data_IF_154149820174
#
_entry.id   IF_154149820174
#
_cell.length_a   1.000
_cell.length_b   1.000
_cell.length_c   1.000
_cell.angle_alpha   90.00
_cell.angle_beta   90.00
_cell.angle_gamma   90.00
#
_symmetry.space_group_name_H-M   'P 1'
#
loop_
_entity.id
_entity.type
_entity.pdbx_description
1 polymer ?
#
# COMPACT_ATOMS: atom_id res chain seq x y z
N UNK A 1 0.07 -15.85 -26.16
CA UNK A 1 -0.11 -14.86 -25.11
C UNK A 1 1.27 -13.66 -25.52
N UNK A 2 0.80 -12.48 -25.60
CA UNK A 2 2.23 -11.53 -26.21
C UNK A 2 3.09 -11.88 -24.23
N UNK A 3 4.18 -12.05 -24.00
CA UNK A 3 5.17 -11.56 -23.01
C UNK A 3 4.54 -10.47 -22.97
N UNK A 4 4.64 -9.12 -23.31
CA UNK A 4 4.11 -7.89 -22.97
C UNK A 4 3.08 -7.49 -22.72
N UNK A 5 1.94 -8.30 -22.59
CA UNK A 5 0.81 -7.81 -22.28
C UNK A 5 0.58 -8.23 -20.56
N UNK A 6 1.64 -9.32 -20.49
CA UNK A 6 1.58 -10.15 -19.24
C UNK A 6 2.07 -9.66 -17.89
N UNK A 7 2.94 -8.70 -18.08
CA UNK A 7 3.81 -7.72 -17.36
C UNK A 7 2.92 -6.31 -17.23
N UNK A 8 2.39 -6.23 -18.44
CA UNK A 8 1.75 -4.63 -18.39
C UNK A 8 0.81 -4.32 -17.16
N UNK A 9 0.17 -5.32 -16.58
CA UNK A 9 -1.35 -5.08 -15.58
C UNK A 9 0.03 -5.57 -14.23
N UNK A 10 0.81 -5.94 -14.12
CA UNK A 10 1.59 -5.95 -12.36
C UNK A 10 2.44 -4.31 -12.70
N UNK A 11 2.90 -3.79 -13.89
CA UNK A 11 3.70 -2.59 -13.75
C UNK A 11 2.67 -1.52 -13.31
N UNK A 12 1.61 -1.71 -14.07
CA UNK A 12 0.42 -0.74 -13.69
C UNK A 12 0.12 -0.86 -12.21
N UNK A 13 -0.16 -1.71 -11.66
CA UNK A 13 -0.33 -2.30 -10.37
C UNK A 13 0.52 -1.43 -9.31
N UNK A 14 2.11 -2.27 -9.68
CA UNK A 14 3.48 -1.25 -9.09
C UNK A 14 2.93 0.04 -8.90
N UNK A 15 2.72 1.02 -10.00
CA UNK A 15 2.62 2.17 -10.14
C UNK A 15 1.46 3.26 -9.16
N UNK A 16 0.45 2.60 -9.45
CA UNK A 16 -0.74 2.27 -8.44
C UNK A 16 -0.06 2.17 -6.95
N UNK A 17 0.58 1.38 -6.36
CA UNK A 17 0.77 1.25 -4.80
C UNK A 17 1.84 2.24 -4.52
N UNK A 18 3.03 2.68 -5.52
CA UNK A 18 3.64 3.52 -5.21
C UNK A 18 3.23 4.90 -5.39
N UNK A 19 2.33 5.59 -6.01
CA UNK A 19 1.36 6.20 -6.05
C UNK A 19 0.67 6.81 -4.08
N UNK A 20 -0.03 5.81 -4.04
CA UNK A 20 -0.35 5.63 -2.93
C UNK A 20 0.64 5.56 -1.38
N UNK A 21 1.36 4.56 -1.65
CA UNK A 21 2.62 4.63 -0.74
C UNK A 21 3.43 6.30 -0.37
N UNK A 22 3.52 7.03 -1.90
CA UNK A 22 3.75 8.41 -1.44
C UNK A 22 2.69 9.41 -0.66
N UNK A 23 1.36 9.52 -1.08
CA UNK A 23 0.33 9.73 -0.72
C UNK A 23 0.50 10.26 0.79
N UNK A 24 0.21 8.65 1.21
CA UNK A 24 0.03 8.71 2.86
C UNK A 24 1.58 8.43 3.68
N UNK A 25 2.89 8.40 2.57
CA UNK A 25 4.33 8.26 3.14
C UNK A 25 4.72 9.81 3.17
N UNK A 26 4.43 10.44 2.42
CA UNK A 26 4.67 12.18 2.33
C UNK A 26 3.59 12.97 3.80
N UNK A 27 2.46 12.61 3.42
CA UNK A 27 1.42 12.82 4.44
C UNK A 27 2.19 12.35 6.11
N UNK A 28 2.52 11.67 6.45
CA UNK A 28 3.03 10.78 7.66
C UNK A 28 3.87 11.60 8.13
N UNK A 29 4.79 11.40 6.61
CA UNK A 29 6.63 12.07 7.14
C UNK A 29 6.57 13.43 7.81
N UNK A 30 5.67 14.70 6.37
CA UNK A 30 6.20 15.90 6.77
C UNK A 30 4.47 16.26 7.24
N UNK A 31 3.20 16.16 7.49
CA UNK A 31 2.55 16.89 7.77
C UNK A 31 1.25 16.11 8.29
N UNK A 32 1.87 14.80 9.52
CA UNK A 32 1.12 13.77 10.51
C UNK A 32 -0.11 14.97 11.18
N UNK A 33 0.31 16.05 11.32
CA UNK A 33 -1.17 17.01 12.12
C UNK A 33 -2.54 17.06 11.23
N UNK A 34 -2.18 17.41 10.08
CA UNK A 34 -3.58 17.12 9.48
C UNK A 34 -4.15 16.21 8.75
N UNK A 35 -3.14 14.87 9.03
CA UNK A 35 -4.17 13.84 8.61
C UNK A 35 -4.70 13.16 10.17
N UNK A 36 -3.92 13.38 11.07
CA UNK A 36 -4.50 13.26 12.48
C UNK A 36 -6.07 14.28 12.53
N UNK A 37 -6.11 15.60 12.19
CA UNK A 37 -7.11 16.43 12.27
C UNK A 37 -8.22 15.88 11.63
N UNK A 38 -7.76 15.71 10.28
CA UNK A 38 -9.05 15.18 8.93
C UNK A 38 -9.65 13.73 9.53
N UNK A 39 -8.66 12.67 10.31
CA UNK A 39 -9.16 11.92 11.01
C UNK A 39 -10.18 11.60 12.26
N UNK A 40 -10.29 12.82 13.00
CA UNK A 40 -10.88 13.11 13.67
C UNK A 40 -10.40 12.16 15.02
N UNK A 41 -9.62 11.34 15.12
CA UNK A 41 -9.03 10.44 15.79
C UNK A 41 -8.37 10.95 17.18
N UNK A 42 -8.13 10.11 18.07
CA UNK A 42 -7.46 10.00 19.12
C UNK A 42 -6.22 10.98 18.90
N UNK A 43 -5.03 11.55 19.56
CA UNK A 43 -3.53 12.00 19.27
C UNK A 43 -2.84 10.99 20.05
N UNK A 44 -2.52 10.79 18.31
CA UNK A 44 -1.10 9.82 17.91
C UNK A 44 0.19 10.33 18.42
N UNK A 45 1.28 9.91 18.67
CA UNK A 45 2.66 10.31 18.92
C UNK A 45 2.73 10.53 17.42
N UNK A 46 3.70 12.04 17.18
CA UNK A 46 3.66 12.26 15.65
C UNK A 46 5.19 11.54 15.38
N UNK A 47 5.82 11.21 15.93
CA UNK A 47 7.24 10.36 16.12
C UNK A 47 6.50 8.86 14.80
N UNK A 48 5.39 8.87 15.69
CA UNK A 48 4.66 7.00 14.93
C UNK A 48 4.80 7.03 13.73
N UNK A 49 3.70 8.18 13.39
CA UNK A 49 3.24 8.45 12.08
C UNK A 49 4.64 9.15 10.69
N UNK A 50 5.68 9.67 11.49
CA UNK A 50 6.51 10.31 10.56
C UNK A 50 7.60 8.99 10.60
N UNK A 51 7.99 8.17 11.15
CA UNK A 51 8.97 6.80 10.90
C UNK A 51 8.01 5.76 9.98
N UNK A 52 7.15 5.65 10.22
CA UNK A 52 6.30 5.24 9.23
C UNK A 52 5.79 5.72 7.88
N UNK A 53 5.80 7.03 7.76
CA UNK A 53 6.23 7.59 6.61
C UNK A 53 7.41 7.69 5.81
N UNK A 54 8.51 7.23 6.39
CA UNK A 54 9.66 7.10 6.02
C UNK A 54 9.64 5.89 5.09
N UNK A 55 9.64 4.81 5.96
CA UNK A 55 9.00 3.52 5.58
C UNK A 55 8.38 3.11 4.32
N UNK A 56 6.84 3.53 4.61
CA UNK A 56 6.19 3.84 3.42
C UNK A 56 6.26 4.55 1.86
N UNK A 57 7.32 5.63 2.29
CA UNK A 57 7.86 6.13 1.02
C UNK A 57 9.20 5.24 0.42
N UNK A 58 9.84 4.84 1.01
CA UNK A 58 10.91 3.74 0.98
C UNK A 58 10.28 2.87 -0.48
N UNK A 59 9.26 2.03 0.27
CA UNK A 59 8.06 0.99 -0.34
C UNK A 59 7.92 1.51 -1.46
N UNK A 60 6.86 2.68 -1.26
CA UNK A 60 7.12 3.38 -2.99
C UNK A 60 8.13 3.27 -4.28
N UNK A 61 9.44 4.11 -3.33
CA UNK A 61 10.37 3.48 -5.10
C UNK A 61 10.64 2.68 -5.16
N UNK A 62 10.88 1.19 -4.31
CA UNK A 62 11.14 0.04 -4.64
C UNK A 62 9.82 -0.14 -5.52
N UNK A 63 8.57 0.19 -5.20
CA UNK A 63 7.70 -0.54 -6.21
C UNK A 63 7.58 -0.16 -7.38
N UNK A 64 8.52 0.97 -8.05
CA UNK A 64 8.76 2.01 -9.10
C UNK A 64 9.69 1.34 -9.76
N UNK A 65 10.81 1.05 -8.90
CA UNK A 65 12.25 0.12 -9.51
C UNK A 65 11.65 -0.69 -10.17
N UNK A 66 10.57 -1.47 -9.37
CA UNK A 66 10.28 -3.29 -9.74
C UNK A 66 9.62 -2.90 -10.97
N UNK A 67 8.89 -1.78 -11.14
CA UNK A 67 7.65 -2.08 -12.34
C UNK A 67 8.45 -1.43 -13.72
N UNK A 68 9.63 -1.12 -13.77
CA UNK A 68 10.88 -0.51 -14.28
C UNK A 68 11.11 -1.41 -14.89
N UNK A 69 11.66 -2.52 -14.09
CA UNK A 69 12.65 -3.53 -14.17
C UNK A 69 12.27 -5.06 -13.35
N UNK A 70 10.54 -5.88 -13.66
CA UNK A 70 10.53 -6.84 -12.96
C UNK A 70 11.18 -7.83 -12.86
N UNK A 71 11.80 -8.04 -13.93
CA UNK A 71 12.69 -9.54 -13.79
C UNK A 71 13.49 -10.02 -12.54
N UNK A 72 12.92 -11.08 -12.37
CA UNK A 72 14.01 -11.66 -10.61
C UNK A 72 12.83 -11.36 -9.62
N UNK A 73 12.40 -9.93 -9.44
CA UNK A 73 11.74 -9.23 -8.84
C UNK A 73 10.41 -9.93 -7.81
N UNK A 74 10.25 -11.72 -8.00
CA UNK A 74 8.88 -12.09 -7.54
C UNK A 74 9.00 -11.99 -5.99
N UNK A 75 9.97 -12.10 -5.41
CA UNK A 75 10.09 -11.73 -3.75
C UNK A 75 9.64 -10.52 -3.18
N UNK A 76 9.91 -9.70 -3.91
CA UNK A 76 9.78 -7.50 -3.37
C UNK A 76 8.00 -8.00 -3.88
N UNK A 77 7.34 -8.68 -4.94
CA UNK A 77 5.94 -8.60 -5.09
C UNK A 77 5.53 -9.18 -4.48
N UNK A 78 5.97 -10.33 -3.88
CA UNK A 78 4.80 -11.39 -2.78
C UNK A 78 5.11 -10.60 -1.85
N UNK A 79 6.00 -9.64 -0.80
CA UNK A 79 6.16 -9.44 0.11
C UNK A 79 4.82 -8.18 0.05
N UNK A 80 4.70 -7.12 -0.74
CA UNK A 80 3.88 -6.41 -0.94
C UNK A 80 2.31 -7.21 -1.12
N UNK A 81 2.09 -7.90 -1.79
CA UNK A 81 1.29 -8.21 -2.08
C UNK A 81 0.63 -8.77 -0.08
N UNK A 82 1.33 -9.70 0.32
CA UNK A 82 1.31 -9.57 1.96
C UNK A 82 1.03 -8.30 2.78
N UNK A 83 1.89 -7.50 2.69
CA UNK A 83 2.05 -6.32 3.08
C UNK A 83 0.49 -5.58 3.42
N UNK A 84 0.03 -5.10 1.84
CA UNK A 84 -0.76 -4.78 1.86
C UNK A 84 -2.30 -5.59 2.34
N UNK A 85 -2.26 -6.92 2.36
CA UNK A 85 -3.23 -8.03 2.66
C UNK A 85 -3.11 -7.98 4.72
N UNK A 86 -2.10 -7.80 4.90
CA UNK A 86 -2.25 -8.09 6.22
C UNK A 86 -2.49 -6.09 6.90
N UNK A 87 -2.08 -5.08 6.25
CA UNK A 87 -2.34 -4.30 6.79
C UNK A 87 -4.31 -3.51 6.15
N UNK A 88 -4.40 -4.27 5.21
CA UNK A 88 -6.02 -3.93 4.84
C UNK A 88 -6.61 -5.06 5.85
N UNK A 89 -5.86 -6.34 6.32
CA UNK A 89 -6.87 -7.37 7.30
C UNK A 89 -6.92 -6.84 8.93
N UNK A 90 -5.40 -5.90 9.08
CA UNK A 90 -5.48 -5.29 10.34
C UNK A 90 -6.37 -4.10 10.03
N UNK A 91 -6.79 -3.43 9.62
CA UNK A 91 -7.65 -2.16 9.71
C UNK A 91 -9.15 -2.73 10.03
N UNK A 92 -9.32 -3.91 8.69
CA UNK A 92 -10.92 -4.34 8.68
C UNK A 92 -11.18 -4.91 10.23
N UNK A 93 -10.22 -5.83 10.72
CA UNK A 93 -10.64 -5.97 11.99
C UNK A 93 -10.61 -4.85 12.98
N UNK A 94 -9.71 -3.71 12.81
CA UNK A 94 -10.01 -2.53 14.00
C UNK A 94 -11.18 -1.91 13.68
N UNK A 95 -11.78 -1.87 12.62
CA UNK A 95 -12.90 -1.02 12.17
C UNK A 95 -14.22 -2.15 12.42
N UNK A 96 -14.16 -3.46 12.34
CA UNK A 96 -15.18 -4.26 12.84
C UNK A 96 -15.11 -4.51 14.85
N UNK A 97 -14.13 -4.51 14.99
CA UNK A 97 -13.95 -4.67 16.59
C UNK A 97 -14.33 -2.78 17.46
N UNK A 98 -14.32 -1.71 16.60
CA UNK A 98 -14.63 -0.88 17.10
C UNK A 98 -13.33 -0.02 17.83
N UNK A 99 -12.44 -0.11 17.49
CA UNK A 99 -11.02 0.34 17.99
C UNK A 99 -10.64 1.36 16.99
N UNK A 100 -11.00 1.61 16.05
CA UNK A 100 -10.77 2.90 15.73
C UNK A 100 -12.03 4.06 15.76
N UNK A 101 -11.73 5.31 16.68
CA UNK A 101 -12.12 6.41 17.45
C UNK A 101 -12.53 7.22 16.08
N UNK A 102 -11.82 7.43 14.93
CA UNK A 102 -12.09 8.29 14.18
C UNK A 102 -12.90 8.34 13.12
N UNK A 103 -12.95 9.02 12.52
CA UNK A 103 -14.35 9.45 11.60
C UNK A 103 -14.37 7.61 10.50
N UNK A 104 -14.95 6.94 10.02
CA UNK A 104 -15.56 5.87 9.70
C UNK A 104 -15.13 5.49 8.18
N UNK A 105 -15.13 6.90 7.75
CA UNK A 105 -14.46 6.42 6.24
C UNK A 105 -12.74 6.75 6.26
N UNK A 106 -12.30 7.13 7.42
CA UNK A 106 -10.56 7.08 7.52
C UNK A 106 -10.15 6.08 7.72
N UNK A 107 -10.74 4.75 8.39
CA UNK A 107 -11.02 3.61 8.10
C UNK A 107 -10.95 2.44 7.16
N UNK A 108 -12.30 2.66 6.56
CA UNK A 108 -12.82 2.40 5.28
C UNK A 108 -12.56 2.04 4.31
N UNK A 109 -11.82 3.52 3.84
CA UNK A 109 -11.28 3.74 2.42
C UNK A 109 -9.93 2.72 2.42
N UNK A 110 -8.80 3.33 3.16
CA UNK A 110 -7.96 2.44 3.52
C UNK A 110 -7.81 1.63 3.48
N UNK A 111 -9.03 0.49 4.09
CA UNK A 111 -8.88 -1.23 3.79
C UNK A 111 -9.48 -1.26 3.20
N UNK A 112 -10.51 -0.85 2.17
CA UNK A 112 -10.83 -1.01 1.22
C UNK A 112 -9.92 -1.22 -0.11
N UNK A 113 -8.77 -0.43 -0.44
CA UNK A 113 -7.58 0.49 -1.11
C UNK A 113 -6.61 -0.98 -1.03
N UNK A 114 -6.88 -1.70 0.34
CA UNK A 114 -5.85 -2.22 0.55
C UNK A 114 -5.73 -3.57 0.42
N UNK A 115 -6.98 -3.80 0.79
CA UNK A 115 -7.80 -4.96 0.08
C UNK A 115 -7.48 -5.77 -1.31
N UNK A 116 -8.07 -4.18 -2.10
CA UNK A 116 -7.98 -4.17 -3.45
C UNK A 116 -6.87 -4.60 -3.67
N UNK A 117 -5.83 -3.69 -3.25
CA UNK A 117 -4.20 -3.81 -4.26
C UNK A 117 -3.50 -4.86 -3.73
N UNK A 118 -4.08 -5.75 -2.67
CA UNK A 118 -3.54 -7.02 -2.77
C UNK A 118 -4.31 -8.05 -3.66
N UNK A 119 -4.99 -7.93 -4.11
CA UNK A 119 -5.87 -8.90 -4.81
C UNK A 119 -5.36 -8.50 -6.55
N UNK A 120 -5.09 -7.49 -6.76
CA UNK A 120 -4.45 -7.16 -7.85
C UNK A 120 -3.07 -7.29 -8.00
N UNK A 121 -2.32 -7.18 -6.84
CA UNK A 121 -0.62 -7.41 -6.77
C UNK A 121 -1.06 -9.02 -6.63
N UNK A 122 -1.82 -9.92 -6.49
CA UNK A 122 -1.37 -11.29 -6.84
C UNK A 122 -1.86 -12.03 -7.80
N UNK A 123 -3.04 -11.46 -8.49
CA UNK A 123 -3.24 -11.55 -9.79
C UNK A 123 -2.05 -10.71 -10.99
N UNK A 124 -1.55 -9.31 -11.38
CA UNK A 124 -0.66 -9.12 -11.46
C UNK A 124 0.47 -9.97 -11.78
N UNK A 125 0.64 -10.79 -10.44
CA UNK A 125 2.15 -11.68 -9.96
C UNK A 125 1.57 -12.96 -10.74
N UNK A 126 1.01 -13.33 -11.09
CA UNK A 126 0.42 -14.52 -11.75
C UNK A 126 0.38 -14.34 -13.38
N UNK A 127 0.10 -13.58 -14.08
CA UNK A 127 0.39 -12.83 -15.38
C UNK A 127 1.70 -13.15 -15.42
N UNK A 128 2.66 -12.04 -14.58
CA UNK A 128 4.02 -11.96 -14.72
C UNK A 128 4.76 -13.15 -14.38
N UNK A 129 4.27 -14.67 -14.02
CA UNK A 129 5.15 -15.62 -13.37
C UNK A 129 6.61 -15.53 -14.19
N UNK A 130 6.24 -16.09 -15.49
CA UNK A 130 7.54 -16.25 -16.45
C UNK A 130 9.00 -15.36 -16.23
N UNK A 131 8.16 -13.88 -15.87
CA UNK A 131 9.67 -12.85 -15.98
C UNK A 131 9.78 -12.86 -14.21
N UNK A 132 9.15 -12.33 -13.14
CA UNK A 132 9.50 -12.52 -12.14
C UNK A 132 10.30 -13.83 -11.27
#
# INVERSE_FOLDING_TARGET
MSQNGDVKALKVVLIILAVIAFVYGFGFLFVPGILVGLSRANPVEFSWLRWMGGVVIALGIGALMVSSKPEKQGIFVTSMALATLFAGLGNLYSWIMQEYSGATWFTALPTCFLLVLSALLWWGRGQAKGIL
#
